data_IF_757298973854
#
_entry.id   IF_757298973854
#
_cell.length_a   1.000
_cell.length_b   1.000
_cell.length_c   1.000
_cell.angle_alpha   90.00
_cell.angle_beta   90.00
_cell.angle_gamma   90.00
#
_symmetry.space_group_name_H-M   'P 1'
#
loop_
_entity.id
_entity.type
_entity.pdbx_description
1 polymer ?
#
# COMPACT_ATOMS: atom_id res chain seq x y z
N UNK A 1 2.79 19.41 9.11
CA UNK A 1 1.15 18.69 9.91
C UNK A 1 0.57 19.57 10.17
N UNK A 2 -0.90 19.89 9.32
CA UNK A 2 -1.27 20.59 9.94
C UNK A 2 -2.50 19.84 10.76
N UNK A 3 -2.44 20.69 12.44
CA UNK A 3 -2.99 20.12 13.07
C UNK A 3 -4.54 20.31 13.01
N UNK A 4 -5.46 19.56 12.53
CA UNK A 4 -6.54 19.41 12.13
C UNK A 4 -7.88 20.05 13.65
N UNK A 5 -7.09 19.76 14.94
CA UNK A 5 -7.94 19.66 16.49
C UNK A 5 -8.06 21.66 16.24
N UNK A 6 -6.59 22.06 16.08
CA UNK A 6 -6.81 23.36 16.30
C UNK A 6 -7.68 23.71 15.34
N UNK A 7 -7.93 23.82 14.28
CA UNK A 7 -8.65 24.92 13.08
C UNK A 7 -9.79 24.48 13.64
N UNK A 8 -10.28 23.88 14.30
CA UNK A 8 -12.23 23.47 14.54
C UNK A 8 -12.41 22.77 15.29
N UNK A 9 -11.93 23.52 16.62
CA UNK A 9 -11.94 23.25 17.91
C UNK A 9 -13.35 24.01 18.44
N UNK A 10 -14.40 23.08 18.82
CA UNK A 10 -15.58 23.32 19.31
C UNK A 10 -16.87 23.16 18.54
N UNK A 11 -16.57 22.71 17.34
CA UNK A 11 -17.75 22.25 16.23
C UNK A 11 -17.93 20.63 16.25
N UNK A 12 -19.34 20.21 16.32
CA UNK A 12 -19.50 18.36 16.20
C UNK A 12 -18.78 18.45 14.98
N UNK A 13 -18.84 16.79 15.13
CA UNK A 13 -18.34 16.43 14.06
C UNK A 13 -18.93 15.94 12.63
N UNK A 14 -20.31 16.41 12.49
CA UNK A 14 -20.82 16.02 11.21
C UNK A 14 -20.37 17.60 10.94
N UNK A 15 -20.53 18.92 11.47
CA UNK A 15 -20.51 20.23 10.98
C UNK A 15 -18.69 20.58 10.18
N UNK A 16 -17.94 19.50 10.85
CA UNK A 16 -16.54 19.49 10.55
C UNK A 16 -16.68 18.70 8.99
N UNK A 17 -17.05 17.81 8.81
CA UNK A 17 -17.17 16.83 7.83
C UNK A 17 -17.86 17.61 6.57
N UNK A 18 -18.62 18.39 6.77
CA UNK A 18 -19.57 19.30 5.71
C UNK A 18 -18.30 20.11 5.40
N UNK A 19 -17.77 21.06 5.81
CA UNK A 19 -17.03 22.19 6.04
C UNK A 19 -15.65 21.22 4.83
N UNK A 20 -15.09 20.41 5.46
CA UNK A 20 -13.68 19.51 4.97
C UNK A 20 -14.86 18.99 3.22
N UNK A 21 -15.37 18.29 3.23
CA UNK A 21 -16.17 17.55 1.89
C UNK A 21 -16.14 19.12 1.15
N UNK A 22 -16.77 20.11 1.50
CA UNK A 22 -17.35 21.70 0.62
C UNK A 22 -16.08 21.50 0.04
N UNK A 23 -14.73 21.60 0.68
CA UNK A 23 -13.59 22.14 0.30
C UNK A 23 -13.34 21.11 -0.77
N UNK A 24 -13.43 20.44 -0.58
CA UNK A 24 -12.46 19.01 -1.63
C UNK A 24 -13.38 18.51 -2.44
N UNK A 25 -14.77 18.36 -2.34
CA UNK A 25 -15.89 18.29 -3.27
C UNK A 25 -16.12 19.06 -4.89
N UNK A 26 -15.91 20.43 -4.44
CA UNK A 26 -16.12 21.40 -5.26
C UNK A 26 -15.07 21.52 -6.36
N UNK A 27 -14.02 21.37 -6.42
CA UNK A 27 -13.27 21.17 -7.63
C UNK A 27 -13.45 19.84 -8.52
N UNK A 28 -13.76 19.12 -7.80
CA UNK A 28 -14.17 17.39 -8.30
C UNK A 28 -15.27 17.16 -8.75
N UNK A 29 -16.21 17.92 -8.19
CA UNK A 29 -17.33 17.54 -8.43
C UNK A 29 -17.99 18.05 -10.08
N UNK A 30 -17.76 18.26 -11.15
CA UNK A 30 -17.88 18.69 -12.21
C UNK A 30 -17.64 17.23 -13.33
N UNK A 31 -16.23 16.82 -12.87
CA UNK A 31 -15.48 15.51 -13.40
C UNK A 31 -16.45 14.40 -12.63
N UNK A 32 -16.99 14.19 -12.17
CA UNK A 32 -17.62 13.09 -11.17
C UNK A 32 -18.95 13.17 -12.26
N UNK A 33 -19.91 14.34 -12.00
CA UNK A 33 -20.99 14.48 -12.95
C UNK A 33 -20.97 14.12 -14.31
N UNK A 34 -19.71 14.91 -15.03
CA UNK A 34 -19.26 14.19 -16.50
C UNK A 34 -19.49 13.18 -16.99
N UNK A 35 -18.50 11.82 -15.76
CA UNK A 35 -18.66 10.66 -15.91
C UNK A 35 -19.90 9.82 -15.28
N UNK A 36 -20.69 10.35 -14.83
CA UNK A 36 -22.34 9.97 -14.18
C UNK A 36 -23.28 9.92 -14.98
N UNK A 37 -23.41 11.39 -16.00
CA UNK A 37 -24.04 11.66 -16.76
C UNK A 37 -23.69 10.96 -18.23
N UNK A 38 -22.48 10.48 -18.29
CA UNK A 38 -21.97 9.80 -19.54
C UNK A 38 -22.61 8.09 -19.37
N UNK A 39 -22.58 7.95 -18.09
CA UNK A 39 -23.08 7.02 -17.87
C UNK A 39 -24.45 6.57 -17.89
N UNK A 40 -25.07 7.40 -17.39
CA UNK A 40 -26.98 7.25 -17.74
C UNK A 40 -26.88 7.60 -18.82
N UNK A 41 -26.59 8.32 -19.92
CA UNK A 41 -26.92 8.38 -21.34
C UNK A 41 -26.56 7.30 -22.31
N UNK A 42 -25.64 6.47 -21.83
CA UNK A 42 -25.53 5.25 -22.39
C UNK A 42 -26.58 4.00 -21.88
N UNK A 43 -27.16 4.27 -21.43
CA UNK A 43 -27.90 3.14 -20.65
C UNK A 43 -29.41 3.57 -21.81
N UNK A 44 -30.15 2.50 -21.99
CA UNK A 44 -30.88 2.43 -23.81
C UNK A 44 -32.43 4.01 -22.78
N UNK A 45 -32.45 2.64 -22.02
CA UNK A 45 -33.55 3.23 -21.23
C UNK A 45 -33.76 4.36 -20.26
N UNK A 46 -32.32 5.04 -19.53
CA UNK A 46 -32.58 6.32 -18.98
C UNK A 46 -32.27 7.45 -20.08
N UNK A 47 -31.50 7.32 -20.92
CA UNK A 47 -31.24 7.55 -22.26
C UNK A 47 -33.07 8.23 -22.94
N UNK A 48 -34.13 7.66 -23.13
CA UNK A 48 -35.09 7.47 -23.22
C UNK A 48 -35.62 8.60 -22.60
N UNK A 49 -35.55 8.34 -21.09
CA UNK A 49 -36.29 9.02 -20.47
C UNK A 49 -35.47 10.77 -20.45
N UNK A 50 -34.48 10.58 -20.18
CA UNK A 50 -33.87 12.02 -20.97
C UNK A 50 -34.51 12.58 -21.77
N UNK A 51 -34.56 11.82 -22.84
CA UNK A 51 -35.07 12.53 -24.38
C UNK A 51 -36.82 13.05 -24.18
N UNK A 52 -37.52 11.83 -23.70
CA UNK A 52 -38.78 12.17 -23.04
C UNK A 52 -39.11 13.54 -22.58
N UNK A 53 -38.27 14.19 -21.66
CA UNK A 53 -38.07 15.19 -21.01
C UNK A 53 -37.22 16.44 -21.19
N UNK A 54 -36.72 16.42 -22.15
CA UNK A 54 -35.81 17.00 -23.23
C UNK A 54 -36.65 18.69 -23.82
N UNK A 55 -38.01 18.24 -24.04
CA UNK A 55 -38.65 19.24 -24.33
C UNK A 55 -37.44 19.64 -26.27
N UNK A 56 -37.63 20.72 -26.60
CA UNK A 56 -37.15 21.32 -27.32
C UNK A 56 -35.06 21.03 -27.37
N UNK A 57 -34.34 20.72 -26.11
CA UNK A 57 -33.49 20.75 -25.77
C UNK A 57 -32.94 19.61 -26.40
N UNK A 58 -31.62 19.61 -27.13
CA UNK A 58 -30.34 18.57 -27.32
C UNK A 58 -30.58 17.52 -26.18
N UNK A 59 -29.81 16.75 -26.21
CA UNK A 59 -29.82 15.31 -25.31
C UNK A 59 -28.08 16.22 -24.52
N UNK A 60 -27.53 16.57 -24.99
CA UNK A 60 -26.67 17.59 -24.56
C UNK A 60 -26.97 19.10 -23.54
N UNK A 61 -27.91 19.54 -24.13
CA UNK A 61 -28.53 20.75 -23.51
C UNK A 61 -28.88 20.40 -22.07
N UNK A 62 -30.15 19.40 -22.23
CA UNK A 62 -30.57 18.60 -21.14
C UNK A 62 -29.43 18.37 -19.63
N UNK A 63 -28.82 17.76 -20.55
CA UNK A 63 -27.48 16.81 -19.50
C UNK A 63 -26.59 17.86 -18.79
N UNK A 64 -26.30 19.57 -19.54
CA UNK A 64 -25.89 20.22 -18.93
C UNK A 64 -27.01 20.92 -17.61
N UNK A 65 -28.51 21.36 -18.09
CA UNK A 65 -29.20 21.26 -17.33
C UNK A 65 -29.06 20.43 -15.83
N UNK A 66 -29.33 19.64 -16.03
CA UNK A 66 -29.29 18.20 -15.16
C UNK A 66 -27.77 18.42 -14.26
N UNK A 67 -27.05 18.59 -14.70
CA UNK A 67 -25.55 18.77 -14.31
C UNK A 67 -25.63 19.74 -13.10
N UNK A 68 -25.96 20.76 -13.78
CA UNK A 68 -26.29 22.22 -12.64
C UNK A 68 -27.18 22.10 -11.88
N UNK A 69 -28.19 21.54 -11.87
CA UNK A 69 -29.30 21.06 -11.03
C UNK A 69 -28.87 19.84 -9.88
N UNK A 70 -28.00 19.18 -9.96
CA UNK A 70 -27.54 18.32 -9.17
C UNK A 70 -26.24 18.93 -8.28
N UNK A 71 -25.68 19.97 -9.09
CA UNK A 71 -24.66 20.62 -8.37
C UNK A 71 -25.27 21.65 -7.51
N UNK A 72 -25.98 21.98 -7.69
CA UNK A 72 -26.83 23.31 -6.95
C UNK A 72 -27.28 22.30 -5.75
N UNK A 73 -27.89 20.90 -5.77
CA UNK A 73 -28.70 20.15 -4.64
C UNK A 73 -27.81 19.74 -3.82
N UNK A 74 -26.37 19.62 -4.21
CA UNK A 74 -25.64 18.39 -3.21
C UNK A 74 -24.39 19.83 -2.32
N UNK A 75 -23.91 21.21 -3.42
CA UNK A 75 -23.16 21.93 -2.65
C UNK A 75 -24.01 22.60 -2.13
N UNK A 76 -25.03 23.20 -2.25
CA UNK A 76 -26.59 23.67 -1.65
C UNK A 76 -26.55 23.22 -0.16
N UNK A 77 -26.73 21.85 0.05
CA UNK A 77 -26.80 21.16 1.43
C UNK A 77 -25.69 21.41 1.91
N UNK A 78 -24.67 20.87 1.54
CA UNK A 78 -23.46 21.66 2.18
C UNK A 78 -22.82 22.76 2.75
N UNK A 79 -23.46 23.63 2.16
CA UNK A 79 -23.27 25.64 2.40
C UNK A 79 -24.27 25.79 3.39
N UNK A 80 -25.75 25.59 2.89
CA UNK A 80 -26.90 26.13 3.80
C UNK A 80 -27.62 25.05 4.77
N UNK A 81 -27.02 23.74 4.63
CA UNK A 81 -27.66 22.77 5.97
C UNK A 81 -29.05 22.22 5.38
N UNK A 82 -29.34 21.50 6.07
CA UNK A 82 -30.57 20.95 5.84
C UNK A 82 -31.80 21.39 6.54
N UNK A 83 -32.24 22.59 6.10
CA UNK A 83 -33.34 23.28 6.54
C UNK A 83 -34.74 23.25 5.16
N UNK A 84 -35.48 23.90 5.65
CA UNK A 84 -37.14 23.36 5.35
C UNK A 84 -37.05 23.66 3.43
N UNK A 85 -36.04 24.57 2.73
CA UNK A 85 -36.30 24.65 2.02
C UNK A 85 -35.61 23.70 1.18
N UNK A 86 -34.19 22.73 1.73
CA UNK A 86 -33.54 21.33 1.05
C UNK A 86 -34.59 20.48 1.52
N UNK A 87 -35.68 20.67 2.19
CA UNK A 87 -36.66 19.31 2.45
C UNK A 87 -37.56 19.28 1.12
N UNK A 88 -38.21 20.70 1.05
CA UNK A 88 -38.96 21.18 0.26
C UNK A 88 -38.03 21.09 -1.19
N UNK A 89 -37.49 20.96 -1.64
CA UNK A 89 -36.61 20.49 -3.02
C UNK A 89 -36.41 18.67 -3.02
N UNK A 90 -36.22 18.04 -2.10
CA UNK A 90 -36.05 16.87 -1.92
C UNK A 90 -37.85 16.26 -2.37
N UNK A 91 -38.90 17.05 -1.70
CA UNK A 91 -39.94 16.38 -2.21
C UNK A 91 -40.38 16.54 -3.57
N UNK A 92 -39.99 17.41 -4.36
CA UNK A 92 -40.06 17.93 -6.00
C UNK A 92 -39.52 16.55 -6.62
N UNK A 93 -37.98 16.59 -5.94
CA UNK A 93 -36.96 15.96 -6.63
C UNK A 93 -37.54 14.53 -6.83
N UNK A 94 -37.99 13.95 -5.69
CA UNK A 94 -38.62 12.44 -5.56
C UNK A 94 -40.22 12.62 -6.51
N UNK A 95 -40.81 13.41 -6.74
CA UNK A 95 -42.31 13.73 -7.41
C UNK A 95 -41.64 13.31 -8.52
N UNK A 96 -41.04 14.44 -9.12
CA UNK A 96 -40.13 14.65 -10.55
C UNK A 96 -40.08 12.96 -11.30
N UNK A 97 -39.36 13.20 -10.39
CA UNK A 97 -38.15 11.58 -10.86
C UNK A 97 -39.54 10.21 -10.38
N UNK A 98 -40.22 9.84 -10.17
CA UNK A 98 -41.26 9.30 -10.19
C UNK A 98 -42.23 9.32 -11.15
N UNK A 99 -42.80 10.83 -11.60
CA UNK A 99 -43.76 11.55 -13.03
C UNK A 99 -42.97 11.06 -14.06
N UNK A 100 -41.54 11.06 -14.32
CA UNK A 100 -41.15 10.60 -15.54
C UNK A 100 -40.66 9.43 -15.51
N UNK A 101 -41.30 8.50 -14.83
CA UNK A 101 -40.85 6.93 -14.65
C UNK A 101 -39.54 6.18 -14.37
N UNK A 102 -38.52 7.43 -13.92
CA UNK A 102 -37.50 6.76 -12.85
C UNK A 102 -37.65 5.97 -11.97
N UNK A 103 -37.28 4.76 -12.07
CA UNK A 103 -37.57 3.81 -11.15
C UNK A 103 -36.38 3.84 -10.18
N UNK A 104 -36.50 3.45 -9.14
CA UNK A 104 -35.86 3.13 -7.91
C UNK A 104 -34.56 2.61 -8.16
N UNK A 105 -34.39 1.56 -8.96
CA UNK A 105 -33.12 0.81 -9.43
C UNK A 105 -32.39 1.28 -10.10
N UNK A 106 -32.85 2.05 -10.93
CA UNK A 106 -31.93 3.15 -11.57
C UNK A 106 -31.81 4.52 -10.89
N UNK A 107 -31.97 4.47 -10.19
CA UNK A 107 -31.45 5.87 -8.70
C UNK A 107 -30.40 4.62 -8.20
N UNK A 108 -31.11 3.88 -7.75
CA UNK A 108 -29.58 3.03 -6.70
C UNK A 108 -28.49 2.91 -7.87
N UNK A 109 -28.14 2.33 -8.78
CA UNK A 109 -27.82 2.38 -9.55
C UNK A 109 -26.66 3.37 -10.10
N UNK A 110 -27.87 4.49 -10.11
CA UNK A 110 -26.62 5.88 -10.37
C UNK A 110 -26.25 7.13 -9.11
N UNK A 111 -26.65 6.21 -7.79
CA UNK A 111 -25.80 6.68 -6.33
C UNK A 111 -24.56 6.10 -6.33
N UNK A 112 -24.50 4.44 -6.86
CA UNK A 112 -23.34 4.04 -6.72
C UNK A 112 -22.13 4.24 -7.65
N UNK A 113 -22.52 4.14 -8.44
CA UNK A 113 -22.19 5.21 -9.78
C UNK A 113 -21.01 6.75 -9.15
N UNK A 114 -22.10 7.64 -8.72
CA UNK A 114 -21.61 8.60 -7.75
C UNK A 114 -20.59 8.29 -6.72
N UNK A 115 -21.03 6.80 -6.25
CA UNK A 115 -20.22 7.14 -5.06
C UNK A 115 -18.86 6.33 -4.96
N UNK A 116 -18.71 5.32 -6.00
CA UNK A 116 -17.22 5.24 -6.63
C UNK A 116 -16.85 5.90 -7.43
N UNK A 117 -17.16 6.93 -8.57
CA UNK A 117 -16.32 7.93 -9.26
C UNK A 117 -15.99 9.21 -8.02
N UNK A 118 -16.47 9.56 -7.35
CA UNK A 118 -16.60 10.75 -6.07
C UNK A 118 -15.53 10.11 -5.24
N UNK A 119 -15.86 9.11 -4.92
CA UNK A 119 -14.87 8.69 -3.53
C UNK A 119 -13.34 8.52 -4.13
N UNK A 120 -13.49 7.79 -5.84
CA UNK A 120 -11.97 8.36 -6.50
C UNK A 120 -11.41 9.33 -6.60
N UNK A 121 -12.20 10.36 -6.93
CA UNK A 121 -11.74 11.59 -7.42
C UNK A 121 -11.54 12.06 -6.02
N UNK A 122 -12.61 12.10 -5.39
CA UNK A 122 -11.87 12.67 -3.96
C UNK A 122 -10.60 12.16 -3.31
N UNK A 123 -9.55 11.06 -3.58
CA UNK A 123 -9.17 10.42 -2.90
C UNK A 123 -7.40 11.17 -3.68
N UNK A 124 -8.26 10.73 -5.18
CA UNK A 124 -6.54 11.32 -6.28
C UNK A 124 -6.48 12.62 -5.95
N UNK A 125 -7.48 13.61 -5.75
CA UNK A 125 -7.33 14.80 -5.45
C UNK A 125 -6.94 15.21 -3.75
N UNK A 126 -6.76 14.21 -3.11
CA UNK A 126 -6.37 14.61 -1.83
C UNK A 126 -4.79 14.02 -1.35
N UNK A 127 -4.11 13.28 -2.51
CA UNK A 127 -3.24 12.49 -2.44
C UNK A 127 -1.86 13.23 -1.71
N UNK A 128 -1.49 14.18 -1.16
CA UNK A 128 -1.10 15.06 -0.68
C UNK A 128 -1.57 15.22 1.09
N UNK A 129 -2.99 14.94 0.91
CA UNK A 129 -3.06 15.34 2.32
C UNK A 129 -3.06 13.60 2.87
N UNK A 130 -2.77 13.83 4.48
CA UNK A 130 -3.04 12.88 5.51
C UNK A 130 -4.14 11.61 5.46
N UNK A 131 -3.60 10.44 5.50
CA UNK A 131 -4.93 9.87 5.29
C UNK A 131 -5.85 9.65 6.32
N UNK A 132 -5.66 10.36 7.68
CA UNK A 132 -6.81 10.87 8.65
C UNK A 132 -7.77 11.70 7.62
N UNK A 133 -6.88 12.83 7.20
CA UNK A 133 -7.67 13.89 6.23
C UNK A 133 -8.92 13.30 5.19
N UNK A 134 -8.43 12.35 4.52
CA UNK A 134 -8.89 11.72 3.48
C UNK A 134 -10.27 11.08 3.86
N UNK A 135 -9.69 9.88 5.42
CA UNK A 135 -11.02 9.53 5.39
C UNK A 135 -12.24 9.72 5.99
N UNK A 136 -11.62 11.25 7.18
CA UNK A 136 -12.90 12.66 7.06
C UNK A 136 -13.61 12.64 6.36
N UNK A 137 -12.75 13.42 5.24
CA UNK A 137 -13.52 14.13 3.97
C UNK A 137 -14.46 12.62 3.08
N UNK A 138 -13.80 11.69 2.94
CA UNK A 138 -14.38 10.61 2.36
C UNK A 138 -15.72 10.16 2.82
N UNK A 139 -15.47 9.76 4.10
CA UNK A 139 -16.58 9.54 5.12
C UNK A 139 -18.15 10.61 5.26
N UNK A 140 -17.61 11.81 5.07
CA UNK A 140 -18.48 12.63 4.92
C UNK A 140 -19.03 12.85 3.28
N UNK A 141 -18.52 12.32 2.20
CA UNK A 141 -19.17 12.00 0.85
C UNK A 141 -20.09 11.01 0.57
N UNK A 142 -19.53 9.82 1.43
CA UNK A 142 -20.36 8.72 1.51
C UNK A 142 -21.82 9.23 2.56
N UNK A 143 -21.37 9.55 3.63
CA UNK A 143 -23.05 10.27 4.45
C UNK A 143 -23.70 11.37 3.29
N UNK A 144 -23.04 12.27 2.98
CA UNK A 144 -24.00 13.31 2.22
C UNK A 144 -24.80 12.05 0.80
N UNK A 145 -23.88 11.29 -0.08
CA UNK A 145 -24.62 10.44 -0.55
C UNK A 145 -25.88 9.65 -0.40
N UNK A 146 -25.36 8.65 0.93
CA UNK A 146 -26.29 8.49 1.01
C UNK A 146 -27.55 8.45 1.86
N UNK A 147 -27.55 9.62 2.94
CA UNK A 147 -28.72 10.27 2.73
C UNK A 147 -29.25 11.09 2.18
N UNK A 148 -29.12 11.66 0.68
CA UNK A 148 -29.73 12.10 -0.63
C UNK A 148 -30.35 10.68 -0.63
N UNK A 149 -30.37 10.16 -0.92
CA UNK A 149 -30.57 8.61 -1.78
C UNK A 149 -32.08 8.03 -0.61
N UNK A 150 -31.56 8.26 0.63
CA UNK A 150 -32.41 8.08 1.63
C UNK A 150 -33.54 9.14 1.58
N UNK A 151 -33.30 10.16 1.70
CA UNK A 151 -34.63 11.16 1.54
C UNK A 151 -35.04 11.53 0.58
N UNK A 152 -34.64 10.98 -0.95
CA UNK A 152 -35.06 11.11 -1.87
C UNK A 152 -36.09 9.49 -2.30
N UNK A 153 -35.65 9.01 -1.72
CA UNK A 153 -36.23 7.00 -1.62
C UNK A 153 -37.52 7.98 -1.32
N UNK A 154 -37.63 8.35 0.72
CA UNK A 154 -38.84 8.97 0.99
C UNK A 154 -39.45 9.66 0.94
N UNK A 155 -39.21 10.78 -0.16
CA UNK A 155 -40.30 11.64 -1.02
C UNK A 155 -40.48 11.15 -2.11
N UNK A 156 -39.58 9.87 -2.71
CA UNK A 156 -40.27 9.25 -4.01
C UNK A 156 -41.70 8.46 -3.52
N UNK A 157 -41.50 7.65 -2.56
CA UNK A 157 -42.83 6.97 -1.74
C UNK A 157 -43.91 7.86 -0.90
N UNK A 158 -43.42 8.85 -0.47
CA UNK A 158 -44.87 9.50 0.07
C UNK A 158 -45.51 10.19 -0.91
N UNK A 159 -45.54 9.88 -2.31
CA UNK A 159 -45.91 10.49 -3.23
C UNK A 159 -46.40 9.37 -3.64
N UNK A 160 -46.12 7.75 -3.58
CA UNK A 160 -47.11 6.66 -3.94
C UNK A 160 -48.39 6.73 -2.92
N UNK A 161 -49.21 7.28 -1.90
CA UNK A 161 -50.14 7.16 -1.46
C UNK A 161 -51.28 6.74 -2.43
N UNK A 162 -51.61 6.73 -3.81
CA UNK A 162 -52.70 6.11 -4.43
C UNK A 162 -51.80 4.81 -5.26
N UNK A 163 -51.02 4.09 -4.87
CA UNK A 163 -50.59 3.04 -5.56
C UNK A 163 -50.88 1.47 -4.99
N UNK A 164 -51.99 0.91 -5.53
CA UNK A 164 -51.92 -0.89 -4.70
C UNK A 164 -51.09 -1.57 -3.92
N UNK A 165 -51.78 -2.29 -3.07
CA UNK A 165 -50.82 -2.75 -2.13
C UNK A 165 -50.35 -3.96 -2.23
N UNK A 166 -50.86 -4.88 -3.83
CA UNK A 166 -49.67 -5.95 -4.86
C UNK A 166 -48.60 -5.25 -4.91
N UNK A 167 -48.73 -3.71 -5.55
CA UNK A 167 -47.22 -2.89 -6.50
C UNK A 167 -46.47 -2.73 -5.27
N UNK A 168 -47.04 -2.47 -4.11
CA UNK A 168 -46.13 -1.88 -2.77
C UNK A 168 -45.24 -3.53 -2.37
N UNK A 169 -46.11 -4.95 -1.79
CA UNK A 169 -45.77 -5.81 -1.59
C UNK A 169 -44.26 -6.05 -2.81
N UNK A 170 -44.83 -6.02 -3.57
CA UNK A 170 -43.46 -6.91 -4.85
C UNK A 170 -42.95 -6.10 -5.31
N UNK A 171 -42.74 -4.30 -4.80
CA UNK A 171 -41.37 -3.88 -4.48
C UNK A 171 -40.32 -3.53 -3.63
N UNK A 172 -41.51 -3.83 -2.45
CA UNK A 172 -40.72 -4.52 -1.00
C UNK A 172 -39.50 -5.82 -1.36
N UNK A 173 -40.58 -6.56 -1.74
CA UNK A 173 -39.83 -8.08 -1.95
C UNK A 173 -38.78 -8.13 -2.60
N UNK A 174 -38.74 -7.30 -4.22
CA UNK A 174 -37.68 -7.11 -5.53
C UNK A 174 -36.35 -6.12 -4.41
N UNK A 175 -36.87 -5.34 -3.92
CA UNK A 175 -35.62 -4.77 -3.00
C UNK A 175 -35.31 -5.27 -1.59
N UNK A 176 -35.84 -5.90 -0.92
CA UNK A 176 -35.30 -6.74 -0.06
C UNK A 176 -34.21 -8.15 -0.48
N UNK A 177 -34.38 -8.23 -1.74
CA UNK A 177 -33.87 -9.66 -2.34
C UNK A 177 -32.75 -9.12 -2.31
N UNK A 178 -32.76 -7.82 -3.63
CA UNK A 178 -31.45 -7.53 -4.54
C UNK A 178 -30.39 -6.75 -3.11
N UNK A 179 -30.75 -6.13 -2.31
CA UNK A 179 -30.01 -5.91 -1.08
C UNK A 179 -29.22 -6.95 -0.30
N UNK A 180 -30.52 -7.66 0.05
CA UNK A 180 -29.68 -8.63 0.76
C UNK A 180 -28.73 -9.36 0.38
N UNK A 181 -28.53 -9.71 -0.95
CA UNK A 181 -27.38 -10.30 -1.92
C UNK A 181 -26.71 -9.67 -2.22
N UNK A 182 -26.86 -8.47 -2.32
CA UNK A 182 -25.75 -7.42 -2.35
C UNK A 182 -24.75 -7.16 -1.27
N UNK A 183 -25.76 -7.30 0.02
CA UNK A 183 -25.10 -7.30 1.28
C UNK A 183 -24.30 -8.33 2.01
N UNK A 184 -24.58 -9.57 1.13
CA UNK A 184 -24.01 -10.71 1.84
C UNK A 184 -22.72 -11.18 1.13
N UNK A 185 -22.91 -10.33 -0.45
CA UNK A 185 -21.89 -10.71 -1.43
C UNK A 185 -20.31 -9.76 -0.90
N UNK A 186 -20.80 -8.66 -0.21
CA UNK A 186 -20.14 -7.73 -0.46
C UNK A 186 -19.54 -8.27 1.26
N UNK A 187 -20.48 -8.60 2.51
CA UNK A 187 -19.84 -9.18 3.60
C UNK A 187 -18.84 -10.52 3.27
N UNK A 188 -18.99 -11.26 2.85
CA UNK A 188 -18.44 -12.31 2.13
C UNK A 188 -16.74 -11.79 1.89
N UNK A 189 -16.74 -11.33 0.88
CA UNK A 189 -15.80 -10.52 0.09
C UNK A 189 -14.84 -9.57 1.33
N UNK A 190 -15.63 -8.66 1.89
CA UNK A 190 -14.63 -8.40 3.17
C UNK A 190 -14.29 -9.17 4.42
N UNK A 191 -14.87 -10.46 4.14
CA UNK A 191 -14.49 -10.76 5.52
C UNK A 191 -13.12 -11.83 4.49
N UNK A 192 -13.21 -12.39 3.42
CA UNK A 192 -12.48 -12.61 2.79
C UNK A 192 -11.01 -11.84 3.01
N UNK A 193 -11.20 -10.96 2.16
CA UNK A 193 -10.33 -9.74 2.85
C UNK A 193 -9.25 -9.53 3.94
N UNK A 194 -10.14 -9.64 5.08
CA UNK A 194 -9.87 -9.46 6.52
C UNK A 194 -8.97 -10.75 6.91
N UNK A 195 -9.33 -11.70 6.38
CA UNK A 195 -8.65 -13.04 6.52
C UNK A 195 -7.09 -13.31 5.70
N UNK A 196 -7.12 -13.21 4.33
CA UNK A 196 -6.03 -12.67 3.64
C UNK A 196 -4.75 -11.56 4.37
N UNK A 197 -5.37 -10.60 4.48
CA UNK A 197 -4.79 -9.32 5.08
C UNK A 197 -3.75 -10.09 6.65
N UNK A 198 -4.75 -10.52 7.68
CA UNK A 198 -3.96 -11.17 8.50
C UNK A 198 -3.20 -12.16 8.42
N UNK A 199 -3.41 -12.80 7.52
CA UNK A 199 -2.42 -14.17 6.52
C UNK A 199 -1.10 -13.36 6.39
N UNK A 200 -0.94 -12.00 5.47
CA UNK A 200 0.07 -11.76 5.04
C UNK A 200 0.63 -10.68 6.29
N UNK A 201 -0.05 -9.98 7.14
CA UNK A 201 0.73 -9.32 8.28
C UNK A 201 1.38 -10.72 9.33
N UNK A 202 1.10 -11.68 9.22
CA UNK A 202 1.84 -13.11 9.60
C UNK A 202 3.17 -13.29 9.18
N UNK A 203 2.72 -13.44 7.57
CA UNK A 203 3.52 -13.78 6.65
C UNK A 203 5.16 -12.66 6.67
N UNK A 204 4.62 -11.09 6.70
CA UNK A 204 5.31 -10.36 7.15
C UNK A 204 6.03 -10.32 8.76
N UNK A 205 5.73 -10.93 9.26
CA UNK A 205 6.21 -11.06 11.05
C UNK A 205 7.35 -11.91 10.81
N UNK A 206 7.27 -12.78 9.98
CA UNK A 206 7.89 -14.64 9.97
C UNK A 206 8.94 -14.20 8.78
N UNK A 207 8.72 -13.12 8.03
CA UNK A 207 9.87 -12.65 6.90
C UNK A 207 10.94 -11.16 7.98
N UNK A 208 10.41 -10.68 8.55
CA UNK A 208 11.29 -9.96 9.13
C UNK A 208 12.26 -10.75 10.63
N UNK A 209 11.97 -11.81 10.73
CA UNK A 209 12.55 -12.68 11.48
C UNK A 209 13.35 -13.53 10.86
N UNK A 210 13.51 -13.74 9.70
CA UNK A 210 13.89 -14.39 8.64
C UNK A 210 15.50 -12.95 8.25
N UNK A 211 14.90 -12.46 8.38
CA UNK A 211 16.03 -11.16 7.92
C UNK A 211 16.31 -10.46 8.99
N UNK A 212 16.55 -10.69 10.08
CA UNK A 212 16.77 -10.32 10.86
C UNK A 212 17.70 -11.13 11.33
N UNK A 213 17.98 -12.50 11.21
CA UNK A 213 18.91 -14.18 11.59
C UNK A 213 19.88 -13.69 9.86
N UNK A 214 19.17 -13.04 8.79
CA UNK A 214 20.41 -12.95 7.71
C UNK A 214 21.43 -11.54 7.99
N UNK A 215 21.25 -10.83 8.72
CA UNK A 215 21.11 -9.29 9.27
C UNK A 215 22.93 -9.89 10.13
N UNK A 216 22.36 -10.50 11.20
CA UNK A 216 23.62 -11.31 12.18
C UNK A 216 24.50 -12.25 11.48
N UNK A 217 23.81 -13.35 10.58
CA UNK A 217 24.75 -14.54 9.74
C UNK A 217 25.86 -13.39 8.75
N UNK A 218 25.19 -12.43 8.26
CA UNK A 218 26.22 -11.35 7.25
C UNK A 218 27.12 -10.62 8.35
N UNK A 219 26.49 -10.22 9.44
CA UNK A 219 27.70 -9.41 10.73
C UNK A 219 28.61 -10.79 11.30
N UNK A 220 28.93 -12.28 11.21
CA UNK A 220 29.37 -12.88 12.18
C UNK A 220 30.18 -13.08 10.85
N UNK A 221 29.92 -13.39 8.84
CA UNK A 221 30.61 -13.50 7.92
C UNK A 221 31.70 -12.24 7.63
N UNK A 222 31.34 -10.98 8.20
CA UNK A 222 32.10 -9.86 8.12
C UNK A 222 33.55 -10.32 8.90
N UNK A 223 32.73 -10.15 10.19
CA UNK A 223 34.47 -10.46 10.94
C UNK A 223 34.96 -11.77 11.07
N UNK A 224 34.31 -13.00 10.43
CA UNK A 224 35.12 -14.16 10.04
C UNK A 224 36.48 -13.42 8.72
N UNK A 225 35.95 -12.83 8.07
CA UNK A 225 36.31 -12.41 6.61
C UNK A 225 37.84 -11.26 7.12
N UNK A 226 37.48 -10.53 8.00
CA UNK A 226 38.51 -9.23 8.33
C UNK A 226 39.38 -10.24 9.34
N UNK A 227 39.12 -11.35 10.35
CA UNK A 227 39.67 -12.03 10.89
C UNK A 227 41.11 -12.50 10.26
N UNK A 228 40.24 -13.47 8.67
CA UNK A 228 41.24 -14.13 7.47
C UNK A 228 42.13 -13.07 7.39
N UNK A 229 42.57 -11.74 6.96
CA UNK A 229 43.04 -11.09 6.33
C UNK A 229 44.18 -10.61 7.30
N UNK A 230 43.03 -10.76 8.47
CA UNK A 230 44.35 -10.27 9.58
C UNK A 230 45.45 -11.64 9.96
N UNK A 231 45.45 -12.35 9.70
CA UNK A 231 45.89 -13.70 9.65
C UNK A 231 46.66 -13.97 8.63
N UNK A 232 46.07 -14.04 7.19
CA UNK A 232 47.07 -13.86 6.58
C UNK A 232 48.31 -12.98 6.63
N UNK A 233 47.88 -11.17 6.79
CA UNK A 233 49.24 -10.53 7.25
C UNK A 233 49.95 -10.45 7.95
N UNK A 234 49.62 -11.76 9.58
CA UNK A 234 50.84 -12.75 10.44
C UNK A 234 51.52 -13.43 10.06
N UNK A 235 50.81 -14.21 9.06
CA UNK A 235 52.02 -15.49 8.04
C UNK A 235 52.25 -14.66 7.10
N UNK A 236 52.13 -13.96 6.62
CA UNK A 236 53.33 -13.05 5.38
C UNK A 236 54.37 -12.50 5.90
N UNK A 237 53.80 -12.57 7.62
CA UNK A 237 55.12 -11.40 8.14
C UNK A 237 56.12 -12.38 8.93
N UNK A 238 55.64 -13.65 9.40
CA UNK A 238 56.31 -14.84 9.45
C UNK A 238 57.45 -15.24 8.16
N UNK A 239 56.74 -15.44 7.07
CA UNK A 239 57.13 -15.72 5.61
C UNK A 239 58.44 -14.98 5.69
N UNK A 240 58.70 -13.66 5.94
CA UNK A 240 59.58 -12.75 5.32
C UNK A 240 60.69 -13.16 6.54
N UNK A 241 60.15 -13.25 7.94
CA UNK A 241 61.10 -13.44 8.53
C UNK A 241 61.82 -14.97 8.28
N UNK A 242 61.21 -15.79 8.26
CA UNK A 242 62.00 -16.96 7.74
C UNK A 242 62.98 -16.98 6.34
N UNK A 243 62.45 -16.30 5.14
CA UNK A 243 63.08 -16.07 4.07
C UNK A 243 64.53 -14.98 4.75
N UNK A 244 64.51 -14.45 5.65
CA UNK A 244 65.93 -13.50 6.18
C UNK A 244 66.60 -14.40 6.56
N UNK A 245 66.10 -15.18 7.72
CA UNK A 245 66.81 -16.29 8.45
C UNK A 245 67.66 -17.54 7.39
N UNK A 246 66.64 -17.65 6.53
CA UNK A 246 67.07 -18.57 5.30
C UNK A 246 68.45 -18.17 4.59
N UNK A 247 68.05 -16.98 4.32
CA UNK A 247 69.51 -16.33 3.09
C UNK A 247 70.58 -15.66 4.28
N UNK A 248 70.16 -15.60 5.79
CA UNK A 248 71.57 -15.49 6.54
C UNK A 248 72.30 -16.75 6.83
N UNK A 249 71.41 -17.64 6.75
CA UNK A 249 71.78 -19.42 7.02
C UNK A 249 72.90 -19.55 5.68
N UNK A 250 72.36 -19.10 4.32
CA UNK A 250 72.71 -19.40 3.47
C UNK A 250 74.02 -18.41 3.35
N UNK A 251 74.37 -17.66 3.66
CA UNK A 251 75.75 -16.40 3.77
C UNK A 251 76.37 -17.02 4.76
N UNK A 252 76.49 -17.88 6.13
CA UNK A 252 76.93 -18.65 6.41
C UNK A 252 77.58 -19.62 6.26
N UNK A 253 76.34 -20.08 5.43
CA UNK A 253 77.18 -22.12 4.80
C UNK A 253 78.20 -21.22 3.87
N UNK A 254 77.71 -20.30 3.15
CA UNK A 254 78.61 -19.94 1.85
C UNK A 254 79.78 -19.54 2.72
N UNK A 255 79.98 -18.91 3.78
CA UNK A 255 81.15 -18.31 4.54
C UNK A 255 82.31 -19.54 4.82
N UNK A 256 81.06 -20.78 5.68
CA UNK A 256 81.77 -21.82 5.70
C UNK A 256 82.06 -22.69 4.62
N UNK A 257 82.16 -22.79 3.70
CA UNK A 257 82.43 -23.45 2.59
C UNK A 257 83.75 -22.72 2.04
N UNK A 258 83.81 -21.39 1.99
CA UNK A 258 85.33 -20.71 1.86
C UNK A 258 86.02 -20.74 3.02
N UNK A 259 86.22 -21.11 3.74
CA UNK A 259 87.23 -21.39 4.90
C UNK A 259 87.35 -22.74 4.56
N UNK A 260 86.34 -23.59 4.37
CA UNK A 260 86.39 -25.06 4.80
C UNK A 260 87.58 -25.43 3.17
N UNK A 261 87.59 -24.48 2.06
CA UNK A 261 88.06 -24.73 0.89
C UNK A 261 89.95 -24.42 1.34
N UNK A 262 90.07 -23.07 2.44
CA UNK A 262 91.11 -22.52 2.36
C UNK A 262 91.92 -23.34 3.58
N UNK A 263 91.54 -24.38 4.34
CA UNK A 263 91.54 -24.84 5.40
C UNK A 263 92.18 -26.50 4.34
N UNK A 264 91.97 -26.80 3.21
CA UNK A 264 92.70 -27.86 2.28
C UNK A 264 92.06 -29.36 2.29
N UNK A 265 93.16 -30.00 2.89
CA UNK A 265 92.58 -31.53 2.95
C UNK A 265 91.77 -31.57 4.42
N UNK A 266 92.31 -30.66 5.37
CA UNK A 266 91.52 -30.67 6.56
C UNK A 266 90.49 -30.27 6.42
N UNK A 267 89.93 -29.73 5.99
CA UNK A 267 88.65 -29.02 5.13
C UNK A 267 87.10 -29.78 5.15
N UNK A 268 87.89 -30.81 3.80
CA UNK A 268 87.24 -31.84 3.38
C UNK A 268 86.06 -31.89 4.11
N UNK A 269 85.69 -32.56 4.96
CA UNK A 269 84.55 -32.82 5.65
C UNK A 269 83.42 -31.58 5.97
N UNK A 270 84.11 -30.60 6.20
CA UNK A 270 83.15 -28.84 6.80
C UNK A 270 82.34 -28.83 5.64
N UNK A 271 83.76 -29.27 4.40
CA UNK A 271 82.58 -28.18 3.08
C UNK A 271 82.12 -29.27 2.78
N UNK A 272 81.54 -30.47 2.80
CA UNK A 272 80.48 -31.26 2.62
C UNK A 272 79.07 -30.76 3.59
N UNK A 273 79.62 -30.27 4.47
CA UNK A 273 78.16 -29.86 5.49
C UNK A 273 77.66 -28.19 5.52
N UNK A 274 78.71 -27.71 4.70
CA UNK A 274 78.25 -26.35 4.28
C UNK A 274 77.73 -26.31 3.18
N UNK A 275 78.10 -27.42 2.24
CA UNK A 275 76.83 -27.25 0.94
C UNK A 275 75.52 -27.55 1.28
N UNK A 276 75.63 -28.73 1.87
CA UNK A 276 74.31 -29.31 2.70
C UNK A 276 73.64 -28.17 3.40
N UNK A 277 73.96 -27.31 4.00
CA UNK A 277 73.24 -25.93 5.12
C UNK A 277 72.99 -25.49 4.18
N UNK A 278 74.03 -24.89 2.80
CA UNK A 278 73.21 -23.68 1.72
C UNK A 278 72.51 -24.89 1.05
N UNK A 279 72.55 -25.79 0.77
CA UNK A 279 71.18 -26.62 -0.20
C UNK A 279 69.87 -26.43 1.04
N UNK A 280 69.92 -26.57 1.78
CA UNK A 280 68.69 -26.93 3.13
C UNK A 280 68.27 -25.23 2.75
N UNK A 281 68.80 -24.18 3.46
CA UNK A 281 68.96 -23.00 2.91
C UNK A 281 67.94 -22.40 1.84
N UNK A 282 68.35 -22.92 0.59
CA UNK A 282 68.04 -22.74 -0.62
C UNK A 282 66.73 -22.99 -1.34
N UNK A 283 66.27 -24.61 -0.32
CA UNK A 283 65.28 -25.41 -0.05
C UNK A 283 63.87 -24.79 0.50
N UNK A 284 64.72 -24.15 1.59
CA UNK A 284 63.86 -23.32 2.64
C UNK A 284 63.36 -22.33 1.99
N UNK A 285 63.53 -21.20 1.21
CA UNK A 285 63.81 -20.31 0.35
C UNK A 285 62.58 -20.42 -1.06
N UNK A 286 62.97 -21.79 -1.73
CA UNK A 286 61.60 -22.06 -2.33
C UNK A 286 60.06 -22.40 -1.53
N UNK A 287 60.43 -22.99 -0.57
CA UNK A 287 59.34 -23.41 0.74
C UNK A 287 58.65 -22.30 1.02
N UNK A 288 59.10 -20.86 1.12
CA UNK A 288 58.56 -19.75 1.85
C UNK A 288 58.11 -19.22 1.15
N UNK A 289 58.95 -19.29 -0.56
CA UNK A 289 58.17 -18.39 -1.81
C UNK A 289 56.70 -19.36 -2.14
N UNK A 290 56.36 -20.97 -2.27
CA UNK A 290 55.56 -21.22 -1.99
C UNK A 290 54.31 -20.99 -1.31
N UNK A 291 54.45 -21.08 0.21
CA UNK A 291 53.59 -20.40 1.06
C UNK A 291 53.31 -19.02 0.98
N UNK A 292 54.30 -18.46 0.76
CA UNK A 292 53.49 -16.89 0.27
C UNK A 292 52.49 -16.77 -0.97
N UNK A 293 52.98 -17.59 -1.90
CA UNK A 293 52.11 -17.46 -3.21
C UNK A 293 50.72 -17.90 -2.81
N UNK A 294 50.61 -19.11 -1.88
CA UNK A 294 49.03 -19.30 -1.50
C UNK A 294 48.72 -18.36 -0.41
N UNK A 295 49.26 -17.91 0.45
CA UNK A 295 48.59 -16.73 1.38
C UNK A 295 48.09 -15.40 0.95
N UNK A 296 48.75 -15.45 -0.53
CA UNK A 296 48.51 -14.16 -1.18
C UNK A 296 46.87 -14.55 -2.08
N UNK A 297 46.58 -15.87 -2.46
CA UNK A 297 45.64 -16.49 -2.86
C UNK A 297 44.69 -16.07 -1.65
N UNK A 298 44.87 -16.35 -0.46
CA UNK A 298 44.16 -16.59 0.63
C UNK A 298 43.55 -15.39 0.94
N UNK A 299 44.61 -14.40 0.67
CA UNK A 299 43.93 -12.81 1.36
C UNK A 299 43.35 -12.14 -0.38
N UNK A 300 43.33 -13.01 -1.49
CA UNK A 300 42.59 -12.64 -2.54
C UNK A 300 41.33 -12.65 -2.63
N UNK A 301 40.87 -14.05 -1.95
CA UNK A 301 39.61 -14.51 -1.80
C UNK A 301 39.18 -14.31 -0.84
N UNK A 302 39.72 -13.93 0.38
CA UNK A 302 38.96 -12.87 1.69
C UNK A 302 38.52 -11.67 1.09
N UNK A 303 39.08 -11.04 0.38
CA UNK A 303 38.85 -9.58 -0.50
C UNK A 303 37.33 -9.58 -1.42
N UNK A 304 37.72 -10.80 -1.81
CA UNK A 304 36.25 -11.17 -3.00
C UNK A 304 34.73 -11.43 -1.88
N UNK A 305 35.10 -12.14 -0.69
CA UNK A 305 34.28 -12.46 -0.26
C UNK A 305 34.10 -11.32 0.56
N UNK A 306 34.96 -10.48 1.31
CA UNK A 306 34.30 -9.49 1.76
C UNK A 306 32.95 -8.70 1.04
N UNK A 307 33.33 -8.08 -0.16
CA UNK A 307 32.54 -7.27 -1.28
C UNK A 307 31.57 -8.37 -1.54
N UNK A 308 31.43 -9.59 -1.65
CA UNK A 308 30.17 -10.71 -1.79
C UNK A 308 29.44 -9.86 -0.50
N UNK A 309 29.75 -10.22 0.73
CA UNK A 309 28.90 -9.98 2.24
C UNK A 309 28.85 -8.47 2.03
N UNK A 310 29.53 -7.58 1.65
CA UNK A 310 28.77 -6.01 1.43
C UNK A 310 27.98 -5.77 0.86
N UNK A 311 27.44 -6.71 -0.42
CA UNK A 311 26.47 -6.12 -1.14
C UNK A 311 25.26 -7.20 -0.28
N UNK A 312 25.53 -8.28 0.36
CA UNK A 312 24.73 -9.33 0.76
C UNK A 312 23.83 -8.52 2.05
N UNK A 313 24.61 -7.24 3.08
CA UNK A 313 24.30 -6.39 3.67
C UNK A 313 23.15 -5.41 2.76
N UNK A 314 23.78 -4.90 1.87
CA UNK A 314 22.31 -3.88 1.10
C UNK A 314 21.29 -5.07 0.69
N UNK A 315 21.89 -5.89 0.15
CA UNK A 315 19.98 -6.43 0.15
C UNK A 315 19.43 -6.69 1.16
N UNK A 316 20.03 -7.32 2.37
CA UNK A 316 19.26 -7.47 3.72
C UNK A 316 18.64 -6.26 4.01
N UNK A 317 19.20 -4.91 3.81
CA UNK A 317 18.80 -3.73 4.24
C UNK A 317 17.20 -3.27 3.37
N UNK A 318 17.47 -3.28 2.25
CA UNK A 318 16.72 -3.39 1.30
C UNK A 318 15.48 -4.22 1.09
N UNK A 319 15.27 -5.26 2.18
CA UNK A 319 14.19 -6.33 2.28
C UNK A 319 14.16 -5.91 3.71
N UNK A 320 14.70 -5.49 4.69
CA UNK A 320 14.08 -4.53 5.41
C UNK A 320 12.66 -3.68 5.68
N UNK A 321 13.52 -2.72 4.68
CA UNK A 321 12.85 -1.56 4.28
C UNK A 321 11.70 -1.57 3.40
N UNK A 322 10.97 -2.70 2.85
CA UNK A 322 10.40 -3.13 1.80
C UNK A 322 9.20 -3.99 2.97
N UNK A 323 9.43 -4.85 3.38
CA UNK A 323 8.83 -5.62 4.44
C UNK A 323 8.12 -4.34 5.40
N UNK A 324 9.29 -2.93 5.98
CA UNK A 324 8.26 -2.18 6.70
C UNK A 324 6.99 -1.35 5.84
N UNK A 325 7.62 -1.19 4.60
CA UNK A 325 6.27 -0.52 4.00
C UNK A 325 5.21 -1.23 3.65
N UNK A 326 5.21 -2.59 2.92
CA UNK A 326 4.44 -3.80 3.36
C UNK A 326 3.21 -4.00 4.28
N UNK A 327 3.94 -3.67 5.81
CA UNK A 327 3.50 -3.82 6.89
C UNK A 327 2.62 -2.69 6.96
N UNK A 328 2.90 -1.26 6.86
CA UNK A 328 2.21 -0.27 6.49
C UNK A 328 0.54 -0.37 5.95
N UNK A 329 1.39 -0.70 4.53
CA UNK A 329 0.27 -0.54 3.21
C UNK A 329 -0.96 -1.74 4.17
N UNK A 330 -0.34 -3.08 4.93
CA UNK A 330 -1.15 -3.88 5.26
C UNK A 330 -2.55 -3.29 6.36
N UNK A 331 -2.04 -1.95 7.27
CA UNK A 331 -2.36 -1.81 8.35
C UNK A 331 -3.43 -0.51 7.69
N UNK A 332 -3.40 -0.23 6.99
CA UNK A 332 -4.05 0.92 5.96
C UNK A 332 -5.16 0.03 5.30
N UNK A 333 -4.76 -0.86 4.45
CA UNK A 333 -6.20 -1.93 4.03
C UNK A 333 -6.60 -2.60 4.99
N UNK A 334 -6.34 -3.01 6.37
CA UNK A 334 -6.84 -3.47 7.33
C UNK A 334 -7.74 -2.34 7.99
N UNK A 335 -7.66 -1.28 8.29
CA UNK A 335 -8.60 0.24 8.41
C UNK A 335 -9.68 -0.16 7.37
N UNK A 336 -9.18 -0.02 6.02
CA UNK A 336 -10.13 0.65 5.29
C UNK A 336 -11.34 -0.97 4.50
N UNK A 337 -10.84 -1.82 4.91
CA UNK A 337 -11.62 -3.30 5.04
C UNK A 337 -12.73 -2.91 6.28
N UNK A 338 -12.18 -2.81 7.55
CA UNK A 338 -12.97 -2.34 8.66
C UNK A 338 -14.12 -0.96 8.73
N UNK A 339 -13.92 -0.18 7.67
CA UNK A 339 -14.74 1.02 7.24
C UNK A 339 -15.82 0.38 6.24
N UNK A 340 -15.37 -0.16 5.41
CA UNK A 340 -16.30 -0.91 4.01
C UNK A 340 -17.14 -1.71 5.12
N UNK A 341 -16.63 -2.75 6.19
CA UNK A 341 -17.49 -3.34 6.58
C UNK A 341 -18.89 -2.73 7.51
N UNK A 342 -18.40 -1.51 8.16
CA UNK A 342 -19.49 -0.89 8.56
C UNK A 342 -20.45 0.00 7.93
N UNK A 343 -19.76 0.60 6.49
CA UNK A 343 -20.53 1.22 5.51
C UNK A 343 -21.93 0.30 5.14
N UNK A 344 -21.41 -1.02 4.76
CA UNK A 344 -22.12 -2.24 4.87
C UNK A 344 -23.75 -2.62 5.79
N UNK A 345 -23.03 -2.49 6.91
CA UNK A 345 -24.34 -2.83 8.22
C UNK A 345 -25.12 -1.21 8.42
N UNK A 346 -24.62 -0.09 7.70
CA UNK A 346 -25.12 1.39 7.79
C UNK A 346 -26.31 1.33 6.49
N UNK A 347 -26.08 1.14 5.55
CA UNK A 347 -26.62 1.39 4.45
C UNK A 347 -27.60 -0.19 4.55
N UNK A 348 -27.66 -1.59 5.33
CA UNK A 348 -28.19 -2.34 5.71
C UNK A 348 -29.46 -1.62 6.88
N UNK A 349 -28.70 -1.27 7.78
CA UNK A 349 -30.00 -0.13 8.76
C UNK A 349 -30.91 0.84 7.76
N UNK A 350 -30.29 1.54 6.80
CA UNK A 350 -31.28 2.25 6.05
C UNK A 350 -31.89 2.02 5.36
N UNK A 351 -31.75 0.91 4.81
CA UNK A 351 -32.48 0.28 3.90
C UNK A 351 -33.99 -0.86 5.06
N UNK A 352 -33.35 -1.33 5.64
CA UNK A 352 -34.27 -1.82 6.92
C UNK A 352 -35.46 -1.06 7.31
N UNK A 353 -34.90 0.18 7.62
CA UNK A 353 -35.49 1.35 8.10
C UNK A 353 -36.07 2.05 7.22
N UNK A 354 -35.77 2.10 5.64
CA UNK A 354 -36.62 2.49 4.65
C UNK A 354 -37.98 1.46 4.05
N UNK A 355 -37.55 0.18 4.50
CA UNK A 355 -38.85 -0.90 4.60
C UNK A 355 -40.09 -0.88 5.15
N UNK A 356 -39.21 -0.33 6.93
CA UNK A 356 -40.37 -0.17 7.30
C UNK A 356 -40.99 1.07 7.52
N UNK A 357 -40.62 1.84 6.77
CA UNK A 357 -40.72 2.89 6.75
C UNK A 357 -42.21 2.98 5.42
N UNK A 358 -42.16 2.06 4.92
CA UNK A 358 -42.81 1.30 3.51
C UNK A 358 -44.50 1.11 4.05
N UNK A 359 -43.86 0.11 5.08
CA UNK A 359 -45.11 -0.78 5.66
C UNK A 359 -46.10 0.35 6.73
N UNK A 360 -45.68 0.80 7.31
CA UNK A 360 -46.33 2.19 8.29
C UNK A 360 -47.17 2.99 7.19
N UNK A 361 -46.33 3.62 6.50
CA UNK A 361 -47.43 3.84 5.57
C UNK A 361 -48.56 3.44 4.51
N UNK A 362 -48.57 2.67 4.19
CA UNK A 362 -49.41 2.17 4.00
C UNK A 362 -50.10 1.29 5.07
N UNK A 363 -49.97 0.65 6.26
CA UNK A 363 -50.96 0.98 7.52
C UNK A 363 -51.96 2.34 7.69
N UNK A 364 -51.22 3.39 7.03
CA UNK A 364 -51.65 4.90 7.52
C UNK A 364 -53.06 5.37 6.23
N UNK A 365 -52.69 4.40 4.95
CA UNK A 365 -53.51 4.86 3.96
C UNK A 365 -54.90 3.96 4.10
#
# INVERSE_FOLDING_TARGET
MFNLKKRFAGQPRWERGDQLLLEELEPVLTGVLDIFYSWLVNQNHLKAIVESVSGKRSISEMVAHLKDKQRVHWVGRLREGENDAYFKRIEIIGDTHRRIGLGLESFIQGYTVVLREGTQALVDAMSDKSSAYQRDVVMSFEELVLNDLNNIAKAYFAAVKGASDAQLDQMVAELQGQVGNSVGTIATATEELSSTSSSIVQQIQNNKTQVDSAADQVSVALNSSHYLSELADKINSIVAFINDLSDQTNLLALNASIEAARAGEAGRGFSVVAEEVKKLARSTNKATEDIRTQVSQISSVAGEVQVAITMLNTSVLSVQETTGGINAMMQEQTLATTDISSQIIELQNVIEHFLSGMVRAREAA
#
